data_IF_069281256020
#
_entry.id   IF_069281256020
#
_cell.length_a   1.000
_cell.length_b   1.000
_cell.length_c   1.000
_cell.angle_alpha   90.00
_cell.angle_beta   90.00
_cell.angle_gamma   90.00
#
_symmetry.space_group_name_H-M   'P 1'
#
loop_
_entity.id
_entity.type
_entity.pdbx_description
1 polymer ?
#
# COMPACT_ATOMS: atom_id res chain seq x y z
N UNK A 1 -18.83 -8.62 1.53
CA UNK A 1 -17.57 -9.41 0.41
C UNK A 1 -16.48 -9.14 0.86
N UNK A 2 -15.21 -9.87 1.04
CA UNK A 2 -14.28 -9.70 0.38
C UNK A 2 -13.78 -9.12 -0.28
N UNK A 3 -12.23 -8.32 0.48
CA UNK A 3 -11.73 -7.36 -0.65
C UNK A 3 -10.19 -7.97 -0.33
N UNK A 4 -8.82 -7.72 -1.32
CA UNK A 4 -7.61 -7.69 -0.99
C UNK A 4 -7.32 -6.32 -1.06
N UNK A 5 -6.32 -5.60 0.08
CA UNK A 5 -5.86 -4.43 -0.11
C UNK A 5 -4.30 -4.31 -0.19
N UNK A 6 -3.90 -3.71 -0.95
CA UNK A 6 -2.52 -3.22 -0.65
C UNK A 6 -1.73 -1.88 -0.02
N UNK A 7 -0.97 -2.31 1.29
CA UNK A 7 -0.27 -1.86 2.39
C UNK A 7 0.96 -1.18 1.76
N UNK A 8 1.78 -1.16 0.19
CA UNK A 8 2.56 -0.61 -0.31
C UNK A 8 3.03 0.91 0.12
N UNK A 9 1.86 1.29 0.59
CA UNK A 9 2.64 3.47 1.14
C UNK A 9 2.43 3.04 2.04
N UNK A 10 2.06 2.09 3.26
CA UNK A 10 2.15 1.74 4.97
C UNK A 10 3.83 1.42 4.55
N UNK A 11 4.20 0.33 4.04
CA UNK A 11 5.53 -0.34 4.38
C UNK A 11 6.59 0.53 3.59
N UNK A 12 6.38 1.76 2.43
CA UNK A 12 7.02 2.93 2.46
C UNK A 12 7.36 3.83 3.52
N UNK A 13 5.89 4.40 3.93
CA UNK A 13 6.68 5.19 5.19
C UNK A 13 7.12 4.65 6.24
N UNK A 14 7.28 3.19 6.59
CA UNK A 14 7.22 2.67 7.63
C UNK A 14 8.88 2.76 7.16
N UNK A 15 9.58 2.42 6.41
CA UNK A 15 10.84 2.39 5.75
C UNK A 15 11.43 3.84 5.48
N UNK A 16 10.96 4.95 5.79
CA UNK A 16 11.22 6.16 5.50
C UNK A 16 11.54 6.47 3.75
N UNK A 17 10.78 5.26 2.69
CA UNK A 17 11.21 5.44 1.64
C UNK A 17 10.15 6.10 0.62
N UNK A 18 10.38 6.01 -0.11
CA UNK A 18 9.76 6.94 -2.03
C UNK A 18 9.49 5.80 -2.09
N UNK A 19 8.16 6.09 -3.25
CA UNK A 19 8.31 4.97 -4.85
C UNK A 19 9.43 5.50 -5.50
N UNK A 20 9.99 6.01 -5.75
CA UNK A 20 11.09 6.23 -6.12
C UNK A 20 12.23 5.38 -6.01
N UNK A 21 12.54 5.38 -4.55
CA UNK A 21 13.84 4.78 -3.91
C UNK A 21 13.60 3.50 -4.42
N UNK A 22 12.31 2.92 -3.85
CA UNK A 22 11.93 1.55 -4.28
C UNK A 22 12.25 1.38 -5.71
N UNK A 23 11.77 1.53 -6.80
CA UNK A 23 12.01 2.09 -8.46
C UNK A 23 13.44 1.43 -8.66
N UNK A 24 14.48 2.68 -7.59
CA UNK A 24 15.79 2.42 -7.65
C UNK A 24 16.34 0.85 -7.36
N UNK A 25 15.91 0.84 -6.16
CA UNK A 25 16.96 -0.33 -5.52
C UNK A 25 16.13 -1.87 -5.90
N UNK A 26 14.77 -1.97 -6.94
CA UNK A 26 14.34 -3.21 -7.27
C UNK A 26 14.47 -3.01 -8.70
N UNK A 27 14.73 -2.28 -9.57
CA UNK A 27 14.48 -2.42 -10.69
C UNK A 27 13.75 -1.99 -11.76
N UNK A 28 12.26 -2.53 -10.65
CA UNK A 28 11.05 -2.20 -11.57
C UNK A 28 10.28 -0.96 -12.19
N UNK A 29 9.74 -0.94 -13.22
CA UNK A 29 9.26 0.15 -13.90
C UNK A 29 7.89 0.45 -13.13
N UNK A 30 8.48 2.26 -13.04
CA UNK A 30 7.22 2.91 -12.45
C UNK A 30 6.19 2.80 -12.77
N UNK A 31 5.70 1.96 -14.05
CA UNK A 31 4.41 1.88 -14.55
C UNK A 31 3.93 0.42 -13.54
N UNK A 32 4.53 -0.85 -13.04
CA UNK A 32 4.72 -1.28 -12.43
C UNK A 32 4.24 -1.40 -10.90
N UNK A 33 5.40 -0.53 -10.31
CA UNK A 33 5.35 0.23 -8.66
C UNK A 33 4.11 1.02 -8.57
N UNK A 34 3.90 2.19 -9.48
CA UNK A 34 2.53 2.61 -9.20
C UNK A 34 1.39 1.92 -9.25
N UNK A 35 0.67 0.95 -10.39
CA UNK A 35 0.31 0.06 -10.63
C UNK A 35 -0.17 -0.72 -9.22
N UNK A 36 0.61 -1.15 -8.61
CA UNK A 36 0.80 -2.05 -7.12
C UNK A 36 0.50 -1.28 -6.36
N UNK A 37 0.80 -0.04 -5.56
CA UNK A 37 1.14 0.46 -4.61
C UNK A 37 -1.13 1.33 -4.54
N UNK A 38 -1.39 1.45 -5.76
CA UNK A 38 -2.74 1.93 -6.21
C UNK A 38 -3.96 1.08 -6.41
N UNK A 39 -3.37 0.02 -5.76
CA UNK A 39 -4.27 -1.52 -5.99
C UNK A 39 -4.72 -1.77 -7.44
N UNK A 40 -4.35 -1.39 -8.39
CA UNK A 40 -4.96 -1.26 -9.61
C UNK A 40 -3.97 -2.73 -10.62
N UNK A 41 -3.58 -3.89 -10.00
CA UNK A 41 -3.33 -5.13 -10.92
C UNK A 41 -3.81 -6.30 -10.05
N UNK A 42 -4.09 -6.78 -11.20
CA UNK A 42 -4.45 -8.47 -11.15
C UNK A 42 -4.19 -9.69 -10.52
N UNK A 43 -2.71 -9.53 -10.56
CA UNK A 43 -1.55 -10.53 -10.59
C UNK A 43 -0.54 -10.07 -9.87
N UNK A 44 0.27 -10.64 -9.04
CA UNK A 44 1.84 -9.98 -8.84
C UNK A 44 2.54 -11.58 -9.43
N UNK A 45 3.92 -11.22 -9.60
CA UNK A 45 4.71 -12.21 -9.53
C UNK A 45 5.53 -12.34 -8.18
N UNK A 46 5.82 -13.87 -7.60
CA UNK A 46 6.53 -13.66 -6.65
C UNK A 46 7.73 -13.46 -6.46
N UNK A 47 8.77 -12.88 -7.64
CA UNK A 47 9.79 -12.37 -7.87
C UNK A 47 9.72 -11.55 -7.52
N UNK A 48 8.62 -10.64 -7.54
CA UNK A 48 8.17 -8.93 -7.66
C UNK A 48 7.72 -8.56 -5.67
N UNK A 49 7.06 -9.93 -5.53
CA UNK A 49 6.69 -9.47 -4.23
C UNK A 49 8.07 -9.97 -3.24
N UNK A 50 8.52 -10.88 -3.32
CA UNK A 50 10.19 -10.93 -2.80
C UNK A 50 11.24 -9.90 -2.76
N UNK A 51 11.40 -8.90 -3.82
CA UNK A 51 12.36 -8.32 -4.30
C UNK A 51 11.47 -7.16 -3.62
N UNK A 52 10.44 -6.44 -3.46
CA UNK A 52 9.75 -5.90 -2.23
C UNK A 52 9.78 -5.66 -0.96
N UNK A 53 9.63 -7.45 -0.17
CA UNK A 53 9.94 -7.75 0.86
C UNK A 53 11.10 -7.89 1.55
N UNK A 54 11.75 -7.81 0.43
CA UNK A 54 13.81 -7.47 1.12
C UNK A 54 14.01 -6.35 0.84
N UNK A 55 13.34 -5.25 -0.27
CA UNK A 55 13.91 -3.97 0.09
C UNK A 55 13.23 -2.92 1.27
N UNK A 56 12.15 -3.84 1.80
CA UNK A 56 11.50 -2.73 2.72
C UNK A 56 11.53 -3.38 3.98
N UNK A 57 12.01 -4.76 3.90
CA UNK A 57 12.25 -5.38 5.44
C UNK A 57 10.96 -5.96 6.30
N UNK A 58 9.82 -6.51 4.93
CA UNK A 58 8.22 -6.61 5.69
C UNK A 58 8.05 -7.94 4.91
N UNK A 59 6.93 -9.11 5.29
CA UNK A 59 6.81 -9.90 5.11
C UNK A 59 5.81 -9.56 4.12
N UNK A 60 4.74 -10.66 3.13
CA UNK A 60 4.07 -10.42 1.50
C UNK A 60 2.92 -9.73 3.00
N UNK A 61 2.20 -10.63 3.49
CA UNK A 61 1.36 -10.09 4.79
C UNK A 61 0.99 -9.03 4.85
N UNK A 62 2.52 -7.75 4.87
CA UNK A 62 2.43 -6.80 5.54
C UNK A 62 2.15 -6.15 4.52
N UNK A 63 2.03 -6.11 2.88
CA UNK A 63 1.99 -6.09 2.01
C UNK A 63 0.40 -6.29 0.99
N UNK A 64 0.11 -7.25 1.09
CA UNK A 64 -0.59 -7.59 0.86
C UNK A 64 -1.93 -8.27 1.95
N UNK A 65 -3.54 -7.44 2.03
CA UNK A 65 -4.21 -8.10 3.38
C UNK A 65 -5.76 -8.36 2.99
N UNK A 66 -6.29 -9.40 3.27
CA UNK A 66 -7.85 -9.89 2.92
C UNK A 66 -8.20 -8.93 4.19
N UNK A 67 -9.32 -8.14 3.98
CA UNK A 67 -10.39 -7.42 4.60
C UNK A 67 -11.71 -7.74 3.98
N UNK A 68 -12.85 -8.01 5.30
CA UNK A 68 -14.13 -7.78 4.92
C UNK A 68 -14.57 -6.36 4.45
N UNK A 69 -15.94 -6.30 4.03
CA UNK A 69 -16.47 -5.05 3.65
C UNK A 69 -16.58 -4.28 4.69
N UNK A 70 -16.91 -4.81 5.74
CA UNK A 70 -16.51 -3.64 7.47
C UNK A 70 -15.43 -3.23 7.73
N UNK A 71 -14.45 -4.06 7.86
CA UNK A 71 -13.23 -3.64 7.87
C UNK A 71 -12.30 -2.57 6.65
N UNK A 72 -12.95 -3.09 5.74
CA UNK A 72 -12.11 -1.89 4.32
C UNK A 72 -13.31 -0.71 4.86
N UNK A 73 -14.72 -0.56 5.06
CA UNK A 73 -14.81 1.04 5.59
C UNK A 73 -14.86 1.40 6.79
N UNK A 74 -14.28 0.57 7.38
CA UNK A 74 -13.79 1.51 8.73
C UNK A 74 -12.13 2.28 8.22
N UNK A 75 -11.26 1.05 7.71
CA UNK A 75 -10.12 2.08 7.23
C UNK A 75 -10.15 2.83 6.47
N UNK A 76 -10.90 2.84 5.22
CA UNK A 76 -10.94 4.34 4.98
C UNK A 76 -11.75 5.56 5.53
N UNK A 77 -12.44 5.20 6.76
CA UNK A 77 -13.00 6.20 7.82
C UNK A 77 -11.30 6.62 8.82
N UNK A 78 -10.48 5.46 8.96
CA UNK A 78 -9.49 5.94 9.83
C UNK A 78 -8.42 6.50 8.91
N UNK A 79 -8.03 5.92 7.58
CA UNK A 79 -7.49 6.93 6.63
C UNK A 79 -7.72 8.33 5.80
N UNK A 80 -9.16 8.44 6.25
CA UNK A 80 -9.96 10.20 6.10
C UNK A 80 -9.26 10.89 7.07
N UNK A 81 -9.16 10.21 8.12
CA UNK A 81 -9.08 10.86 9.59
C UNK A 81 -7.50 11.02 9.79
N UNK A 82 -7.11 10.67 9.47
CA UNK A 82 -5.42 10.52 9.64
C UNK A 82 -4.90 11.06 8.02
N UNK A 83 -5.89 11.56 6.92
CA UNK A 83 -5.29 12.55 6.38
C UNK A 83 -5.72 14.18 6.72
N UNK A 84 -7.05 14.71 7.16
CA UNK A 84 -6.91 15.43 7.85
C UNK A 84 -6.24 15.81 8.65
N UNK A 85 -5.54 15.06 9.66
CA UNK A 85 -5.36 15.59 10.75
C UNK A 85 -3.16 15.59 10.15
N UNK A 86 -2.77 14.91 8.96
CA UNK A 86 -1.96 15.25 8.25
C UNK A 86 -1.70 17.05 8.01
N UNK A 87 -3.06 17.23 6.95
CA UNK A 87 -2.99 18.46 6.80
C UNK A 87 -3.43 19.55 7.74
N UNK A 88 -3.89 19.45 9.20
CA UNK A 88 -3.60 20.34 10.02
C UNK A 88 -2.04 20.34 11.19
N UNK A 89 -1.04 19.73 10.30
CA UNK A 89 0.44 19.45 10.20
C UNK A 89 0.95 18.89 11.52
N UNK A 90 -0.28 18.09 12.10
CA UNK A 90 0.34 16.83 13.32
C UNK A 90 1.48 16.07 12.68
N UNK A 91 2.59 16.36 13.25
CA UNK A 91 3.98 15.52 13.22
C UNK A 91 3.70 14.07 13.11
N UNK A 92 2.77 13.01 13.74
CA UNK A 92 2.87 11.73 14.46
C UNK A 92 1.59 11.64 12.87
N UNK A 93 0.61 12.45 12.28
CA UNK A 93 0.38 12.05 11.47
C UNK A 93 1.13 11.80 10.40
N UNK A 94 2.43 12.40 10.08
CA UNK A 94 2.84 12.33 8.60
C UNK A 94 3.39 10.55 8.65
N UNK A 95 3.53 9.90 9.27
CA UNK A 95 3.72 8.54 9.03
C UNK A 95 2.48 7.45 9.05
N UNK A 96 1.64 7.76 8.80
CA UNK A 96 0.13 7.60 8.53
C UNK A 96 -0.39 6.90 6.98
N UNK A 97 -1.12 5.83 6.77
CA UNK A 97 -1.01 5.61 5.67
C UNK A 97 -2.63 6.52 5.57
N UNK A 98 -3.07 7.23 4.17
CA UNK A 98 -4.00 8.46 4.20
C UNK A 98 -4.87 8.04 3.17
N UNK A 99 -4.62 7.01 2.30
CA UNK A 99 -6.14 6.12 1.34
C UNK A 99 -5.58 4.53 1.63
N UNK A 100 -6.84 4.37 1.57
CA UNK A 100 -6.94 2.71 1.07
C UNK A 100 -7.36 1.76 -0.19
N UNK A 101 -6.04 1.16 -0.74
CA UNK A 101 -5.86 0.50 -1.94
C UNK A 101 -6.41 -0.96 -1.84
N UNK A 102 -8.02 -1.04 -1.80
CA UNK A 102 -8.53 -2.45 -2.89
C UNK A 102 -8.19 -3.11 -3.76
N UNK A 103 -8.12 -3.62 -3.68
CA UNK A 103 -7.25 -4.45 -5.23
C UNK A 103 -9.13 -4.87 -5.95
N UNK A 104 -8.93 -3.67 -7.21
CA UNK A 104 -10.40 -4.05 -8.23
C UNK A 104 -10.11 -5.36 -8.93
N UNK A 105 -11.62 -6.50 -8.62
CA UNK A 105 -11.27 -7.69 -9.33
C UNK A 105 -12.46 -7.98 -9.55
N UNK A 106 -13.61 -6.85 -10.21
CA UNK A 106 -14.85 -7.08 -11.05
C UNK A 106 -15.23 -7.16 -11.88
N UNK A 107 -13.93 -7.47 -12.95
CA UNK A 107 -14.08 -8.01 -14.59
C UNK A 107 -13.16 -9.33 -14.39
N UNK A 108 -13.04 -10.22 -13.52
CA UNK A 108 -12.50 -11.84 -13.24
C UNK A 108 -13.65 -12.79 -13.45
#
# INVERSE_FOLDING_TARGET
MDYLIIELEAQLLKAGKTSADLIRATGHTPANISKLRNGKIKAIRLKTLLDICVELDCQPGDLIRRVSEEELDELAVERARNAVRSMKGDPDARQEPTAVYAVDLSDE
#
